data_IF_271904862122
#
_entry.id   IF_271904862122
#
_cell.length_a   1.000
_cell.length_b   1.000
_cell.length_c   1.000
_cell.angle_alpha   90.00
_cell.angle_beta   90.00
_cell.angle_gamma   90.00
#
_symmetry.space_group_name_H-M   'P 1'
#
loop_
_entity.id
_entity.type
_entity.pdbx_description
1 polymer ?
#
# COMPACT_ATOMS: atom_id res chain seq x y z
N UNK A 1 9.78 77.89 8.18
CA UNK A 1 9.61 76.94 6.62
C UNK A 1 8.97 77.46 5.09
N UNK A 2 9.75 78.83 4.81
CA UNK A 2 9.94 79.53 3.97
C UNK A 2 10.70 78.97 2.72
N UNK A 3 11.83 78.52 2.91
CA UNK A 3 13.24 78.35 2.02
C UNK A 3 12.87 77.48 0.85
N UNK A 4 11.80 77.00 0.54
CA UNK A 4 11.69 75.70 -0.32
C UNK A 4 10.78 75.76 -1.41
N UNK A 5 9.72 76.68 -0.82
CA UNK A 5 8.48 76.89 -1.44
C UNK A 5 8.67 77.21 -3.16
N UNK A 6 9.26 77.81 -3.61
CA UNK A 6 9.60 78.25 -4.77
C UNK A 6 10.43 77.29 -5.57
N UNK A 7 10.75 76.08 -5.07
CA UNK A 7 11.27 75.35 -5.91
C UNK A 7 10.80 73.47 -5.37
N UNK A 8 9.41 73.56 -4.49
CA UNK A 8 8.19 72.93 -5.01
C UNK A 8 7.33 72.58 -6.35
N UNK A 9 8.33 71.65 -7.43
CA UNK A 9 7.34 71.71 -8.49
C UNK A 9 6.18 70.19 -7.48
N UNK A 10 5.13 71.17 -8.17
CA UNK A 10 3.97 69.93 -7.93
C UNK A 10 3.51 69.63 -8.82
N UNK A 11 3.50 67.98 -8.75
CA UNK A 11 3.42 66.92 -10.11
C UNK A 11 2.12 68.00 -10.84
N UNK A 12 2.72 67.71 -12.30
CA UNK A 12 1.57 68.56 -13.16
C UNK A 12 0.23 68.06 -13.33
N UNK A 13 -0.69 68.11 -12.77
CA UNK A 13 -1.87 67.77 -12.73
C UNK A 13 -2.50 67.92 -13.78
N UNK A 14 -2.53 68.32 -14.89
CA UNK A 14 -3.01 68.03 -16.38
C UNK A 14 -2.04 67.23 -17.29
N UNK A 15 -0.56 66.58 -16.95
CA UNK A 15 0.14 65.84 -17.67
C UNK A 15 -0.25 64.42 -17.52
N UNK A 16 -0.60 64.17 -18.54
CA UNK A 16 -1.63 62.64 -19.08
C UNK A 16 0.04 61.79 -18.97
N UNK A 17 0.84 61.77 -19.37
CA UNK A 17 2.05 61.03 -19.58
C UNK A 17 2.26 60.69 -18.26
N UNK A 18 3.13 61.93 -17.67
CA UNK A 18 3.58 61.48 -15.91
C UNK A 18 2.35 60.67 -15.17
N UNK A 19 1.23 61.02 -15.37
CA UNK A 19 0.25 60.58 -14.35
C UNK A 19 0.15 58.69 -14.94
N UNK A 20 -0.07 58.63 -16.33
CA UNK A 20 0.60 57.16 -16.95
C UNK A 20 1.66 56.64 -16.28
N UNK A 21 2.71 57.37 -15.84
CA UNK A 21 3.90 56.54 -15.52
C UNK A 21 3.91 55.76 -13.99
N UNK A 22 3.28 57.05 -13.37
CA UNK A 22 2.89 57.22 -12.13
C UNK A 22 2.13 55.85 -11.92
N UNK A 23 1.11 55.67 -12.45
CA UNK A 23 0.20 54.78 -12.11
C UNK A 23 0.75 53.48 -12.44
N UNK A 24 1.13 53.62 -13.70
CA UNK A 24 1.81 51.79 -14.20
C UNK A 24 2.89 51.88 -12.81
N UNK A 25 3.64 52.66 -12.04
CA UNK A 25 4.82 52.46 -11.20
C UNK A 25 4.21 52.03 -9.85
N UNK A 26 3.13 52.42 -9.31
CA UNK A 26 1.85 51.99 -8.29
C UNK A 26 1.06 50.88 -8.41
N UNK A 27 0.89 50.49 -9.20
CA UNK A 27 -0.20 49.28 -10.19
C UNK A 27 0.64 47.81 -9.33
N UNK A 28 2.28 48.45 -9.88
CA UNK A 28 3.19 47.22 -9.06
C UNK A 28 3.69 46.86 -8.32
N UNK A 29 3.36 47.81 -6.81
CA UNK A 29 4.22 48.78 -6.11
C UNK A 29 2.66 48.79 -4.57
N UNK A 30 1.98 48.17 -5.13
CA UNK A 30 0.81 48.46 -3.86
C UNK A 30 1.11 48.71 -2.30
N UNK A 31 2.09 48.12 -1.99
CA UNK A 31 2.69 48.33 -0.89
C UNK A 31 3.40 49.96 -0.73
N UNK A 32 3.61 50.91 -1.63
CA UNK A 32 3.94 51.87 -1.80
C UNK A 32 3.10 53.05 -2.00
N UNK A 33 1.73 52.71 -2.25
CA UNK A 33 1.42 53.34 -2.35
C UNK A 33 0.20 53.50 -1.08
N UNK A 34 0.89 53.10 -0.08
CA UNK A 34 0.37 53.44 0.79
C UNK A 34 1.43 54.61 1.59
N UNK A 35 2.66 54.64 1.15
CA UNK A 35 3.20 55.63 1.91
C UNK A 35 3.90 56.63 0.99
N UNK A 36 3.04 57.08 -0.20
CA UNK A 36 2.97 58.27 -1.13
C UNK A 36 1.45 58.52 -0.98
N UNK A 37 0.62 58.29 0.02
CA UNK A 37 -0.84 58.88 0.08
C UNK A 37 -0.77 60.15 -0.34
N UNK A 38 -0.27 61.10 0.54
CA UNK A 38 -0.70 62.45 0.06
C UNK A 38 -0.06 63.00 -1.14
N UNK A 39 1.16 62.46 -1.58
CA UNK A 39 1.69 62.88 -3.43
C UNK A 39 0.68 62.02 -4.35
N UNK A 40 0.16 60.93 -3.91
CA UNK A 40 -1.33 60.55 -4.96
C UNK A 40 -2.73 61.53 -5.05
N UNK A 41 -3.08 61.69 -3.90
CA UNK A 41 -3.77 62.57 -3.78
C UNK A 41 -3.76 64.03 -4.30
N UNK A 42 -2.46 64.36 -4.37
CA UNK A 42 -2.14 65.76 -4.89
C UNK A 42 -1.88 65.49 -6.03
N UNK A 43 -1.95 64.54 -7.10
CA UNK A 43 -1.17 64.57 -8.38
C UNK A 43 -3.31 63.70 -9.05
N UNK A 44 -3.97 62.71 -8.36
CA UNK A 44 -4.93 62.29 -9.10
C UNK A 44 -6.10 62.33 -7.95
N UNK A 45 -6.07 63.62 -7.02
CA UNK A 45 -7.37 63.87 -6.26
C UNK A 45 -7.89 62.65 -5.40
N UNK A 46 -8.58 63.14 -4.56
CA UNK A 46 -8.78 62.28 -3.46
C UNK A 46 -9.01 61.12 -3.40
N UNK A 47 -9.84 60.53 -4.97
CA UNK A 47 -10.14 59.12 -5.38
C UNK A 47 -9.27 58.20 -6.00
N UNK A 48 -7.47 58.54 -5.91
CA UNK A 48 -6.34 58.20 -6.28
C UNK A 48 -6.86 57.04 -6.67
N UNK A 49 -7.04 56.08 -6.04
CA UNK A 49 -6.97 54.71 -6.20
C UNK A 49 -7.73 54.23 -7.90
N UNK A 50 -9.04 54.90 -7.74
CA UNK A 50 -10.14 54.58 -8.92
C UNK A 50 -9.35 55.41 -10.10
N UNK A 51 -8.68 56.26 -9.77
CA UNK A 51 -7.88 57.52 -10.53
C UNK A 51 -6.91 56.20 -11.08
N UNK A 52 -6.27 55.87 -10.60
CA UNK A 52 -4.68 55.38 -10.92
C UNK A 52 -5.12 53.81 -11.67
N UNK A 53 -6.10 52.91 -11.20
CA UNK A 53 -6.60 51.79 -11.49
C UNK A 53 -7.27 52.25 -13.28
N UNK A 54 -7.93 53.66 -13.41
CA UNK A 54 -8.21 54.11 -14.77
C UNK A 54 -7.11 54.03 -15.64
N UNK A 55 -5.59 54.87 -15.75
CA UNK A 55 -4.88 55.07 -16.12
C UNK A 55 -4.28 54.04 -16.98
N UNK A 56 -3.57 53.37 -18.18
CA UNK A 56 -3.01 52.44 -19.26
C UNK A 56 -4.07 51.98 -20.19
N UNK A 57 -3.00 51.28 -20.90
CA UNK A 57 -3.46 50.40 -22.32
C UNK A 57 -4.99 49.21 -21.75
N UNK A 58 -5.99 48.82 -22.27
CA UNK A 58 -6.50 47.73 -22.29
C UNK A 58 -5.55 46.89 -22.97
N UNK A 59 -5.39 45.45 -22.87
CA UNK A 59 -4.90 44.60 -23.84
C UNK A 59 -6.47 43.93 -24.04
N UNK A 60 -6.10 43.88 -25.83
CA UNK A 60 -7.12 42.93 -26.21
C UNK A 60 -6.97 41.43 -25.87
N UNK A 61 -8.18 40.63 -25.85
CA UNK A 61 -8.34 39.20 -25.58
C UNK A 61 -7.35 38.42 -26.46
N UNK A 62 -7.37 38.59 -27.31
CA UNK A 62 -6.30 37.99 -28.35
C UNK A 62 -5.07 38.11 -27.52
N UNK A 63 -4.33 39.35 -27.71
CA UNK A 63 -3.15 39.60 -27.00
C UNK A 63 -3.13 38.48 -25.64
N UNK A 64 -3.79 38.93 -24.75
CA UNK A 64 -4.09 38.12 -23.57
C UNK A 64 -3.73 36.62 -23.55
N UNK A 65 -4.31 35.90 -24.57
CA UNK A 65 -4.60 34.50 -24.88
C UNK A 65 -3.09 34.48 -25.24
N UNK A 66 -2.50 35.46 -26.05
CA UNK A 66 -1.24 34.82 -26.99
C UNK A 66 -0.02 35.13 -25.58
N UNK A 67 -0.16 36.32 -24.81
CA UNK A 67 1.14 36.77 -23.85
C UNK A 67 1.38 35.45 -22.66
N UNK A 68 -0.64 34.97 -22.13
CA UNK A 68 -0.69 33.77 -21.30
C UNK A 68 0.09 32.23 -21.70
N UNK A 69 -0.78 31.75 -22.84
CA UNK A 69 -0.07 30.80 -24.05
C UNK A 69 1.85 30.53 -23.60
N UNK A 70 1.71 32.04 -24.42
CA UNK A 70 3.65 32.08 -24.79
C UNK A 70 3.93 31.79 -22.97
N UNK A 71 3.66 32.21 -22.19
CA UNK A 71 4.33 32.39 -20.27
C UNK A 71 4.01 30.60 -20.00
N UNK A 72 2.87 30.19 -19.96
CA UNK A 72 2.64 28.60 -20.30
C UNK A 72 3.51 28.01 -21.22
N UNK A 73 3.69 28.05 -21.91
CA UNK A 73 4.58 27.00 -22.83
C UNK A 73 5.97 27.19 -22.76
N UNK A 74 6.64 28.55 -22.32
CA UNK A 74 7.85 28.37 -21.73
C UNK A 74 8.55 27.97 -20.63
N UNK A 75 7.27 28.33 -19.39
CA UNK A 75 7.33 28.08 -17.94
C UNK A 75 7.46 26.30 -18.07
N UNK A 76 6.37 25.72 -18.56
CA UNK A 76 6.29 23.81 -19.00
C UNK A 76 7.33 23.29 -19.55
N UNK A 77 7.74 24.23 -20.97
CA UNK A 77 8.73 23.30 -21.30
C UNK A 77 10.01 23.49 -20.97
N UNK A 78 10.61 24.60 -19.72
CA UNK A 78 11.63 24.53 -19.24
C UNK A 78 11.91 24.19 -18.06
N UNK A 79 10.67 23.57 -16.91
CA UNK A 79 10.58 22.73 -16.34
C UNK A 79 10.26 21.18 -16.44
N UNK A 80 9.61 20.76 -17.74
CA UNK A 80 9.42 19.80 -17.97
C UNK A 80 10.65 18.68 -18.23
N UNK A 81 10.62 17.37 -18.31
CA UNK A 81 12.06 16.39 -18.52
C UNK A 81 11.08 15.00 -19.17
N UNK A 82 12.08 13.92 -19.05
CA UNK A 82 11.42 12.71 -19.70
C UNK A 82 10.31 11.94 -18.50
N UNK A 83 10.54 13.04 -16.83
CA UNK A 83 9.26 12.41 -15.55
C UNK A 83 8.40 12.79 -15.57
N UNK A 84 8.38 14.51 -16.30
CA UNK A 84 6.85 14.69 -15.96
C UNK A 84 6.94 15.69 -17.21
N UNK A 85 5.96 15.70 -18.09
CA UNK A 85 5.76 17.08 -19.12
C UNK A 85 4.48 17.61 -19.31
N UNK A 86 5.02 18.65 -20.34
CA UNK A 86 3.00 19.70 -20.80
C UNK A 86 2.59 18.35 -21.83
N UNK A 87 3.18 17.71 -22.29
CA UNK A 87 2.36 16.50 -23.39
C UNK A 87 2.21 15.65 -22.98
N UNK A 88 1.73 15.38 -21.18
CA UNK A 88 1.79 13.83 -20.44
C UNK A 88 2.52 12.78 -21.35
N UNK A 89 3.79 12.98 -21.74
CA UNK A 89 4.45 11.60 -22.05
C UNK A 89 5.49 10.90 -20.79
N UNK A 90 5.45 11.85 -19.94
CA UNK A 90 6.16 12.12 -18.75
C UNK A 90 6.06 10.18 -17.85
N UNK A 91 7.54 9.37 -18.00
CA UNK A 91 7.35 8.30 -17.10
C UNK A 91 6.41 8.28 -15.80
N UNK A 92 6.54 9.09 -15.24
CA UNK A 92 6.10 9.55 -13.47
C UNK A 92 4.74 10.11 -13.52
N UNK A 93 4.34 10.54 -14.49
CA UNK A 93 2.90 10.72 -15.23
C UNK A 93 2.34 9.57 -15.13
N UNK A 94 2.80 8.55 -16.26
CA UNK A 94 2.03 7.23 -16.44
C UNK A 94 1.98 6.20 -15.17
N UNK A 95 3.18 6.32 -14.24
CA UNK A 95 3.24 5.42 -13.09
C UNK A 95 2.33 5.68 -12.29
N UNK A 96 2.11 7.39 -11.88
CA UNK A 96 0.98 7.71 -11.13
C UNK A 96 -0.09 7.34 -11.85
N UNK A 97 -0.82 7.78 -12.79
CA UNK A 97 -1.83 7.23 -13.65
C UNK A 97 -2.18 5.69 -13.08
N UNK A 98 -1.44 4.80 -13.43
CA UNK A 98 -1.13 3.61 -13.16
C UNK A 98 -1.36 2.61 -12.14
N UNK A 99 -0.88 3.16 -11.15
CA UNK A 99 -0.94 3.18 -9.30
C UNK A 99 -2.42 3.36 -9.05
N UNK A 100 -2.31 5.23 -9.54
CA UNK A 100 -3.78 5.76 -8.50
C UNK A 100 -5.14 5.12 -9.80
N UNK A 101 -5.23 5.09 -10.73
CA UNK A 101 -5.91 5.40 -11.30
C UNK A 101 -6.48 6.55 -12.00
N UNK A 102 -5.74 7.86 -11.89
CA UNK A 102 -6.31 9.06 -12.39
C UNK A 102 -4.78 9.76 -12.36
N UNK A 103 -4.74 10.88 -13.01
CA UNK A 103 -3.46 11.65 -12.68
C UNK A 103 -4.10 13.42 -12.62
N UNK A 104 -4.01 13.78 -11.64
CA UNK A 104 -3.88 15.63 -11.75
C UNK A 104 -3.20 16.74 -12.00
N UNK A 105 -3.36 16.48 -13.67
CA UNK A 105 -2.29 17.54 -13.93
C UNK A 105 -2.20 18.71 -13.60
N UNK A 106 -3.31 19.42 -12.75
CA UNK A 106 -3.45 20.45 -11.91
C UNK A 106 -2.05 20.63 -11.06
N UNK A 107 -1.69 19.78 -10.20
CA UNK A 107 -0.78 19.21 -9.47
C UNK A 107 1.06 19.73 -10.13
N UNK A 108 0.73 19.39 -11.21
CA UNK A 108 1.95 19.69 -12.15
C UNK A 108 2.11 21.24 -12.49
N UNK A 109 1.16 21.56 -12.74
CA UNK A 109 0.55 23.03 -13.80
C UNK A 109 1.23 24.00 -12.59
N UNK A 110 1.01 23.74 -11.21
CA UNK A 110 0.69 24.26 -10.04
C UNK A 110 2.58 24.69 -9.77
N UNK A 111 2.95 23.25 -9.39
CA UNK A 111 4.58 22.98 -9.09
C UNK A 111 5.30 23.87 -10.32
N UNK A 112 5.03 24.29 -11.63
CA UNK A 112 5.97 25.03 -12.80
C UNK A 112 5.78 26.69 -11.82
N UNK A 113 4.09 26.90 -12.19
CA UNK A 113 4.15 28.21 -12.42
C UNK A 113 4.39 28.98 -10.65
N UNK A 114 4.52 27.88 -9.64
CA UNK A 114 5.38 28.34 -8.44
C UNK A 114 4.03 29.37 -7.24
N UNK A 115 4.40 29.71 -6.23
CA UNK A 115 3.59 30.25 -5.33
C UNK A 115 2.57 31.30 -6.07
N UNK A 116 3.06 31.99 -6.54
CA UNK A 116 2.04 33.41 -6.96
C UNK A 116 0.58 32.31 -7.74
N UNK A 117 1.08 31.82 -8.25
CA UNK A 117 0.22 30.56 -9.28
C UNK A 117 -0.62 31.95 -10.04
N UNK A 118 -0.42 33.01 -10.90
CA UNK A 118 -0.66 33.65 -11.35
C UNK A 118 0.10 34.48 -12.45
N UNK A 119 -0.35 34.37 -13.65
CA UNK A 119 0.10 35.20 -14.17
C UNK A 119 0.82 36.55 -13.98
N UNK A 120 1.94 37.86 -14.29
CA UNK A 120 2.25 38.41 -13.72
C UNK A 120 2.15 39.36 -15.04
N UNK A 121 0.85 40.29 -15.30
CA UNK A 121 1.14 41.41 -16.54
C UNK A 121 1.61 42.59 -16.40
N UNK A 122 2.01 43.10 -17.58
CA UNK A 122 2.84 44.20 -17.23
C UNK A 122 2.25 45.12 -16.86
N UNK A 123 3.03 46.16 -16.33
CA UNK A 123 2.14 47.38 -15.66
C UNK A 123 1.30 48.00 -16.34
N UNK A 124 1.69 48.29 -18.01
CA UNK A 124 1.14 49.02 -18.94
C UNK A 124 -0.28 48.60 -19.44
N UNK A 125 -0.65 47.67 -18.51
CA UNK A 125 -2.01 47.27 -19.11
C UNK A 125 -2.45 47.46 -17.74
N UNK A 126 -4.19 48.00 -17.77
CA UNK A 126 -5.42 48.16 -16.37
C UNK A 126 -5.69 47.00 -16.06
N UNK A 127 -6.14 46.31 -17.29
CA UNK A 127 -6.93 45.41 -16.96
C UNK A 127 -6.67 43.70 -16.60
N UNK A 128 -5.75 43.92 -15.29
CA UNK A 128 -5.25 42.83 -15.05
C UNK A 128 -5.95 41.63 -14.41
N UNK A 129 -7.54 41.89 -13.92
CA UNK A 129 -8.35 40.91 -13.80
C UNK A 129 -9.06 39.46 -15.25
N UNK A 130 -8.31 40.49 -16.63
CA UNK A 130 -8.61 39.78 -17.62
C UNK A 130 -7.97 38.70 -17.46
N UNK A 131 -6.52 39.19 -17.06
CA UNK A 131 -5.34 37.94 -17.40
C UNK A 131 -5.27 37.12 -16.26
N UNK A 132 -5.83 37.36 -15.38
CA UNK A 132 -5.94 36.33 -14.52
C UNK A 132 -6.94 35.21 -14.59
N UNK A 133 -8.12 35.76 -15.10
CA UNK A 133 -9.37 34.57 -15.92
C UNK A 133 -8.52 33.95 -16.89
N UNK A 134 -8.00 34.57 -17.84
CA UNK A 134 -7.86 33.55 -18.86
C UNK A 134 -6.34 32.63 -18.74
N UNK A 135 -5.14 33.46 -17.67
CA UNK A 135 -4.06 32.62 -17.09
C UNK A 135 -4.88 30.96 -16.29
N UNK A 136 -5.90 30.93 -15.49
CA UNK A 136 -6.85 30.21 -14.99
C UNK A 136 -7.52 29.06 -15.94
N UNK A 137 -8.19 29.70 -16.71
CA UNK A 137 -8.77 28.82 -18.28
C UNK A 137 -7.79 27.75 -18.97
N UNK A 138 -6.91 28.93 -19.18
CA UNK A 138 -5.78 28.23 -19.81
C UNK A 138 -5.04 27.34 -18.87
N UNK A 139 -4.90 27.04 -17.98
CA UNK A 139 -4.46 26.41 -16.86
C UNK A 139 -5.19 25.20 -16.77
N UNK A 140 -6.51 25.52 -16.79
CA UNK A 140 -7.64 24.14 -16.64
C UNK A 140 -7.76 23.49 -17.98
N UNK A 141 -7.30 24.37 -18.91
CA UNK A 141 -7.27 23.52 -20.72
C UNK A 141 -6.19 23.05 -20.60
N UNK A 142 -4.89 22.99 -20.25
CA UNK A 142 -3.47 22.16 -20.09
C UNK A 142 -3.56 21.07 -19.19
N UNK A 143 -4.29 21.48 -17.93
CA UNK A 143 -4.55 20.19 -17.45
C UNK A 143 -5.02 19.04 -17.99
N UNK A 144 -6.60 19.29 -18.39
CA UNK A 144 -7.06 18.28 -18.46
C UNK A 144 -6.71 17.84 -19.74
N UNK A 145 -6.10 18.23 -21.21
CA UNK A 145 -4.93 17.46 -22.35
C UNK A 145 -4.59 16.97 -21.20
N UNK A 146 -2.98 17.48 -20.47
CA UNK A 146 -2.17 16.51 -19.97
C UNK A 146 -3.21 14.99 -19.72
N UNK A 147 -3.58 15.48 -18.34
CA UNK A 147 -4.64 14.16 -17.81
C UNK A 147 -5.14 13.37 -19.13
N UNK A 148 -5.25 13.77 -20.28
CA UNK A 148 -6.49 12.77 -21.03
C UNK A 148 -5.18 11.97 -22.12
N UNK A 149 -4.23 12.74 -21.96
CA UNK A 149 -2.90 12.26 -22.86
C UNK A 149 -2.24 11.23 -21.94
N UNK A 150 -2.31 11.49 -20.87
CA UNK A 150 -1.51 10.22 -19.40
C UNK A 150 -2.75 9.10 -19.45
N UNK A 151 -3.66 9.05 -19.54
CA UNK A 151 -5.13 7.94 -19.60
C UNK A 151 -4.67 7.42 -20.96
N UNK A 152 -4.50 8.27 -21.74
CA UNK A 152 -4.51 7.41 -23.40
C UNK A 152 -3.45 6.53 -22.82
N UNK A 153 -2.06 7.13 -22.98
CA UNK A 153 -1.13 5.91 -22.45
C UNK A 153 -1.22 5.02 -22.01
N UNK A 154 -1.61 5.23 -20.42
CA UNK A 154 -2.11 4.26 -19.16
C UNK A 154 -2.99 2.70 -20.52
N UNK A 155 -4.27 3.66 -20.96
CA UNK A 155 -4.97 2.49 -21.96
C UNK A 155 -3.78 1.41 -22.86
N UNK A 156 -3.11 2.40 -23.36
CA UNK A 156 -1.80 1.57 -24.14
C UNK A 156 -1.11 0.48 -23.29
N UNK A 157 -0.63 1.14 -22.42
CA UNK A 157 0.11 0.13 -21.47
C UNK A 157 -0.89 -1.18 -20.88
N UNK A 158 -1.70 -0.68 -20.16
CA UNK A 158 -3.25 -1.77 -19.51
C UNK A 158 -2.84 -2.48 -21.19
N UNK A 159 -3.62 -2.46 -22.73
CA UNK A 159 -3.47 -2.87 -23.43
C UNK A 159 -2.51 -4.38 -23.97
N UNK A 160 -1.38 -3.52 -23.70
CA UNK A 160 -0.10 -4.19 -23.77
C UNK A 160 0.24 -5.18 -22.68
N UNK A 161 0.27 -4.91 -21.24
CA UNK A 161 0.42 -6.04 -20.30
C UNK A 161 -0.79 -7.08 -20.38
N UNK A 162 -2.10 -6.57 -20.88
CA UNK A 162 -3.04 -7.51 -20.92
C UNK A 162 -2.75 -8.63 -21.93
N UNK A 163 -2.03 -8.13 -23.43
CA UNK A 163 -1.44 -8.90 -24.41
C UNK A 163 -0.77 -9.99 -23.49
N UNK A 164 0.55 -9.41 -23.03
CA UNK A 164 1.62 -10.18 -22.27
C UNK A 164 0.61 -11.51 -21.19
N UNK A 165 -0.25 -11.19 -20.52
CA UNK A 165 -0.80 -11.69 -19.89
C UNK A 165 -1.47 -13.20 -20.78
N UNK A 166 -2.44 -12.86 -21.79
CA UNK A 166 -2.66 -13.96 -23.06
C UNK A 166 -1.48 -14.39 -23.03
N UNK A 167 -0.38 -13.85 -23.34
CA UNK A 167 0.47 -14.77 -23.73
C UNK A 167 1.39 -15.97 -22.30
N UNK A 168 1.47 -15.14 -21.45
CA UNK A 168 1.66 -15.87 -20.18
C UNK A 168 0.52 -16.94 -20.07
N UNK A 169 -0.43 -17.27 -20.62
CA UNK A 169 -1.14 -18.55 -20.34
C UNK A 169 -0.65 -19.93 -20.86
N UNK A 170 0.00 -19.50 -21.73
CA UNK A 170 0.60 -20.45 -22.53
C UNK A 170 2.10 -21.24 -21.80
N UNK A 171 2.15 -21.03 -20.87
CA UNK A 171 2.91 -21.39 -19.79
C UNK A 171 2.39 -22.84 -19.51
N UNK A 172 3.47 -23.46 -19.40
CA UNK A 172 3.29 -25.15 -18.53
C UNK A 172 2.57 -25.08 -17.22
N UNK A 173 2.20 -25.99 -16.84
CA UNK A 173 1.72 -25.83 -15.28
C UNK A 173 3.26 -26.55 -14.14
N UNK A 174 3.57 -27.22 -15.08
CA UNK A 174 5.02 -27.36 -14.49
C UNK A 174 5.91 -26.11 -14.14
N UNK A 175 6.12 -25.44 -15.05
CA UNK A 175 6.98 -24.47 -15.18
C UNK A 175 6.48 -23.34 -14.48
N UNK A 176 5.20 -23.30 -13.90
CA UNK A 176 4.62 -22.36 -12.49
C UNK A 176 4.80 -22.16 -11.71
N UNK A 177 4.88 -23.82 -11.13
CA UNK A 177 4.75 -24.59 -10.00
C UNK A 177 6.64 -24.44 -9.46
N UNK A 178 7.19 -24.64 -10.27
CA UNK A 178 8.62 -24.84 -10.18
C UNK A 178 9.13 -23.52 -9.93
N UNK A 179 8.55 -22.12 -10.73
CA UNK A 179 8.48 -21.10 -9.95
C UNK A 179 8.11 -20.64 -9.01
N UNK A 180 7.16 -20.98 -8.77
CA UNK A 180 6.32 -20.94 -7.54
C UNK A 180 7.21 -21.41 -6.27
N UNK A 181 7.63 -22.66 -6.42
CA UNK A 181 8.71 -23.23 -5.84
C UNK A 181 9.82 -22.52 -4.59
N UNK A 182 10.42 -21.44 -5.93
CA UNK A 182 11.43 -20.58 -5.68
C UNK A 182 11.56 -19.67 -4.60
N UNK A 183 9.74 -18.93 -4.44
CA UNK A 183 9.52 -18.18 -4.08
C UNK A 183 9.24 -17.95 -2.60
N UNK A 184 9.90 -17.32 -1.42
CA UNK A 184 9.59 -17.11 -0.06
C UNK A 184 9.01 -16.63 0.04
N UNK A 185 7.96 -15.81 -0.24
CA UNK A 185 6.70 -14.98 0.27
C UNK A 185 5.97 -15.84 0.72
N UNK A 186 5.23 -15.59 1.51
CA UNK A 186 3.74 -15.58 2.12
C UNK A 186 2.22 -14.98 1.23
N UNK A 187 2.98 -14.18 0.73
CA UNK A 187 2.00 -13.30 -0.11
C UNK A 187 2.37 -13.49 -1.31
N UNK A 188 1.44 -14.22 -2.36
CA UNK A 188 1.29 -14.51 -3.75
C UNK A 188 2.33 -13.41 -4.78
N UNK A 189 0.90 -12.07 -4.65
CA UNK A 189 1.83 -10.85 -5.52
C UNK A 189 3.54 -10.20 -4.94
N UNK A 190 3.62 -10.48 -3.57
CA UNK A 190 5.12 -9.90 -3.68
C UNK A 190 6.02 -10.89 -4.25
N UNK A 191 5.81 -12.10 -4.57
CA UNK A 191 6.74 -12.81 -5.45
C UNK A 191 7.13 -12.32 -7.07
N UNK A 192 6.22 -11.27 -7.46
CA UNK A 192 5.83 -10.24 -8.89
C UNK A 192 6.58 -9.50 -8.79
N UNK A 193 7.12 -8.24 -7.72
CA UNK A 193 7.54 -7.30 -7.27
C UNK A 193 9.26 -6.99 -7.59
N UNK A 194 8.90 -6.28 -8.84
CA UNK A 194 10.65 -5.99 -9.05
C UNK A 194 11.23 -4.30 -8.95
N UNK A 195 12.06 -4.64 -8.00
CA UNK A 195 12.85 -3.69 -7.61
C UNK A 195 13.16 -2.90 -8.65
N UNK A 196 12.49 -1.89 -9.11
CA UNK A 196 13.28 -1.03 -9.89
C UNK A 196 11.58 -0.08 -9.82
N UNK A 197 12.47 1.29 -10.19
CA UNK A 197 11.99 2.84 -9.94
C UNK A 197 10.46 2.77 -11.28
N UNK A 198 9.13 1.85 -10.36
CA UNK A 198 7.99 2.19 -11.40
C UNK A 198 6.75 1.00 -11.51
N UNK A 199 5.98 1.13 -11.71
CA UNK A 199 4.89 0.17 -11.69
C UNK A 199 5.33 -1.53 -11.69
N UNK A 200 5.99 -1.96 -10.06
CA UNK A 200 6.95 -2.34 -9.97
C UNK A 200 6.52 -3.87 -10.10
N UNK A 201 5.26 -3.96 -10.22
CA UNK A 201 4.72 -5.34 -10.19
C UNK A 201 4.17 -5.85 -11.90
N UNK A 202 4.60 -7.44 -11.71
CA UNK A 202 4.47 -7.83 -12.94
C UNK A 202 2.99 -8.87 -12.89
N UNK A 203 2.05 -7.64 -13.06
CA UNK A 203 0.61 -8.09 -13.20
C UNK A 203 0.28 -9.24 -14.30
N UNK A 204 0.81 -9.15 -15.22
CA UNK A 204 0.95 -10.31 -16.57
C UNK A 204 0.96 -11.51 -16.32
N UNK A 205 2.77 -11.75 -15.30
CA UNK A 205 2.89 -13.16 -14.98
C UNK A 205 2.07 -13.60 -13.56
N UNK A 206 1.87 -12.59 -13.22
CA UNK A 206 1.28 -12.45 -11.91
C UNK A 206 -0.25 -13.42 -12.05
N UNK A 207 -1.25 -12.59 -12.86
CA UNK A 207 -2.34 -12.84 -13.14
C UNK A 207 -2.60 -14.73 -13.90
N UNK A 208 -1.71 -14.61 -14.57
CA UNK A 208 -1.35 -15.78 -15.70
C UNK A 208 -1.39 -16.87 -14.60
N UNK A 209 0.05 -16.78 -13.73
CA UNK A 209 0.23 -17.82 -13.08
C UNK A 209 -0.94 -17.87 -11.64
N UNK A 210 -1.53 -17.13 -11.17
CA UNK A 210 -2.93 -17.28 -10.58
C UNK A 210 -3.85 -17.82 -10.97
N UNK A 211 -4.13 -18.15 -12.49
CA UNK A 211 -5.25 -18.59 -13.16
C UNK A 211 -4.54 -20.02 -13.49
N UNK A 212 -3.68 -20.50 -13.77
CA UNK A 212 -2.86 -21.71 -14.30
C UNK A 212 -2.91 -22.53 -12.61
N UNK A 213 -2.62 -21.64 -11.34
CA UNK A 213 -2.94 -22.59 -9.94
C UNK A 213 -4.39 -22.76 -9.60
N UNK A 214 -5.35 -21.70 -10.27
CA UNK A 214 -6.83 -21.48 -10.11
C UNK A 214 -7.04 -21.12 -9.02
N UNK A 215 -6.14 -20.23 -8.82
CA UNK A 215 -6.75 -18.62 -7.53
C UNK A 215 -7.64 -18.07 -8.02
N UNK A 216 -7.84 -17.71 -9.77
CA UNK A 216 -8.77 -16.67 -10.41
C UNK A 216 -8.88 -17.58 -11.18
N UNK A 217 -10.19 -17.27 -12.20
CA UNK A 217 -10.78 -18.10 -13.22
C UNK A 217 -10.08 -16.49 -14.63
N UNK A 218 -9.55 -17.09 -15.83
CA UNK A 218 -9.33 -16.39 -16.79
C UNK A 218 -10.22 -15.27 -17.08
N UNK A 219 -11.47 -15.70 -16.99
CA UNK A 219 -12.44 -14.99 -17.72
C UNK A 219 -12.41 -13.17 -16.45
N UNK A 220 -12.07 -13.53 -15.84
CA UNK A 220 -12.20 -12.67 -14.62
C UNK A 220 -10.95 -11.38 -14.57
N UNK A 221 -10.02 -11.95 -15.47
CA UNK A 221 -8.80 -10.89 -16.03
C UNK A 221 -9.13 -10.38 -17.57
N UNK A 222 -9.80 -9.01 -16.95
CA UNK A 222 -10.16 -8.30 -18.60
C UNK A 222 -8.86 -6.79 -18.52
N UNK A 223 -8.89 -6.92 -19.94
CA UNK A 223 -8.24 -5.16 -20.32
C UNK A 223 -7.94 -4.74 -19.39
N UNK A 224 -9.36 -4.05 -18.94
CA UNK A 224 -10.49 -2.93 -18.27
C UNK A 224 -9.56 -3.15 -16.59
N UNK A 225 -9.33 -4.03 -15.86
CA UNK A 225 -8.71 -4.59 -14.58
C UNK A 225 -7.69 -3.85 -14.75
N UNK A 226 -6.21 -3.81 -15.37
CA UNK A 226 -5.62 -3.21 -15.11
C UNK A 226 -5.18 -1.38 -15.51
N UNK A 227 -6.50 -1.22 -15.37
CA UNK A 227 -6.67 0.39 -15.51
C UNK A 227 -7.51 0.56 -13.64
N UNK A 228 -8.40 -0.42 -13.81
CA UNK A 228 -9.73 -0.59 -12.69
C UNK A 228 -8.38 -0.72 -11.75
N UNK A 229 -8.05 0.55 -10.65
CA UNK A 229 -6.61 0.07 -9.17
C UNK A 229 -7.26 -0.49 -8.43
N UNK A 230 -8.72 -0.16 -8.30
CA UNK A 230 -9.28 -0.87 -6.94
C UNK A 230 -9.71 -1.87 -7.14
N UNK A 231 -10.34 -2.25 -8.17
CA UNK A 231 -10.83 -3.80 -8.43
C UNK A 231 -9.70 -4.47 -8.68
N UNK A 232 -8.92 -4.01 -8.81
CA UNK A 232 -7.14 -5.06 -9.20
C UNK A 232 -6.79 -4.80 -7.90
N UNK A 233 -6.39 -4.35 -7.08
CA UNK A 233 -6.28 -4.31 -5.63
C UNK A 233 -6.79 -5.30 -4.81
N UNK A 234 -8.06 -5.40 -5.31
CA UNK A 234 -9.52 -6.32 -4.38
C UNK A 234 -8.92 -7.93 -4.96
N UNK A 235 -9.13 -7.89 -6.02
CA UNK A 235 -8.35 -9.28 -6.38
C UNK A 235 -7.17 -9.99 -6.37
N UNK A 236 -6.43 -9.26 -6.39
CA UNK A 236 -5.13 -9.34 -5.91
C UNK A 236 -4.88 -9.91 -4.39
N UNK A 237 -5.94 -9.13 -3.34
CA UNK A 237 -6.31 -9.10 -2.05
C UNK A 237 -7.09 -10.91 -1.93
N UNK A 238 -8.09 -11.13 -2.47
CA UNK A 238 -8.33 -12.55 -2.90
C UNK A 238 -7.97 -13.59 -3.59
N UNK A 239 -6.97 -13.67 -4.27
CA UNK A 239 -5.50 -14.49 -4.66
C UNK A 239 -4.68 -14.86 -3.63
N UNK A 240 -3.84 -13.56 -2.66
CA UNK A 240 -3.08 -13.73 -1.85
C UNK A 240 -3.76 -15.06 -0.34
N UNK A 241 -5.01 -14.38 -0.38
CA UNK A 241 -5.75 -15.59 0.64
C UNK A 241 -6.13 -16.98 0.15
N UNK A 242 -5.77 -16.70 -1.27
CA UNK A 242 -6.14 -17.97 -1.78
C UNK A 242 -4.94 -18.75 -1.26
N UNK A 243 -4.37 -18.40 -2.24
CA UNK A 243 -2.53 -18.54 -1.75
C UNK A 243 -2.44 -19.19 -0.29
N UNK A 244 -2.51 -18.03 0.17
CA UNK A 244 -2.20 -18.34 2.06
C UNK A 244 -2.77 -19.60 2.44
N UNK A 245 -4.16 -20.08 1.66
CA UNK A 245 -4.80 -21.20 2.38
C UNK A 245 -4.34 -22.40 1.85
N UNK A 246 -3.89 -22.56 0.65
CA UNK A 246 -3.54 -23.18 -0.42
C UNK A 246 -2.08 -23.91 0.49
N UNK A 247 -1.24 -23.15 0.66
CA UNK A 247 -0.26 -24.02 2.39
C UNK A 247 -0.75 -24.58 2.60
N UNK A 248 -1.90 -24.43 3.76
CA UNK A 248 -2.43 -25.06 4.90
C UNK A 248 -3.48 -25.91 4.02
N UNK A 249 -3.48 -26.51 3.06
CA UNK A 249 -4.67 -27.37 2.83
C UNK A 249 -3.36 -28.51 2.28
N UNK A 250 -3.92 -29.50 2.87
CA UNK A 250 -3.52 -30.98 3.00
C UNK A 250 -3.90 -31.39 1.66
N UNK A 251 -2.54 -31.24 0.83
CA UNK A 251 -2.11 -32.27 -0.19
C UNK A 251 -3.34 -31.45 -2.18
N UNK A 252 -3.02 -29.88 -1.48
CA UNK A 252 -3.90 -28.62 -2.83
C UNK A 252 -2.08 -29.04 -3.60
N UNK A 253 -0.88 -29.03 -3.60
CA UNK A 253 0.32 -28.65 -4.24
C UNK A 253 0.39 -30.20 -4.46
N UNK A 254 0.15 -31.14 -3.80
CA UNK A 254 0.45 -32.67 -4.72
C UNK A 254 -0.44 -32.52 -5.43
N UNK A 255 -1.42 -32.50 -5.59
CA UNK A 255 -2.70 -32.33 -6.74
C UNK A 255 -2.42 -31.56 -7.94
N UNK A 256 -1.47 -30.50 -7.47
CA UNK A 256 -1.81 -29.50 -8.65
C UNK A 256 0.12 -29.75 -8.96
N UNK A 257 0.95 -30.72 -8.46
CA UNK A 257 2.05 -31.13 -9.06
C UNK A 257 2.06 -32.52 -9.63
N UNK A 258 1.10 -33.19 -9.43
CA UNK A 258 0.17 -34.31 -9.83
C UNK A 258 -0.09 -33.83 -11.42
N UNK A 259 -1.24 -32.87 -11.51
CA UNK A 259 -1.66 -32.44 -12.91
C UNK A 259 -0.67 -31.92 -13.62
N UNK A 260 0.77 -31.51 -13.03
CA UNK A 260 1.74 -30.31 -13.72
C UNK A 260 2.27 -31.62 -14.56
N UNK A 261 2.37 -33.17 -14.18
CA UNK A 261 3.13 -33.72 -14.11
C UNK A 261 4.38 -34.39 -13.47
N UNK A 262 4.49 -33.48 -12.35
CA UNK A 262 5.82 -33.41 -11.76
C UNK A 262 6.02 -34.29 -10.82
N UNK A 263 4.80 -35.26 -10.72
CA UNK A 263 5.47 -35.97 -9.89
C UNK A 263 3.78 -37.22 -10.13
N UNK A 264 4.04 -38.33 -9.91
CA UNK A 264 3.30 -39.80 -10.30
C UNK A 264 1.67 -39.49 -8.89
N UNK A 265 0.37 -40.01 -9.40
CA UNK A 265 -0.31 -40.24 -8.31
C UNK A 265 0.44 -41.37 -7.17
N UNK A 266 0.59 -42.30 -7.89
CA UNK A 266 1.46 -43.60 -7.26
C UNK A 266 2.08 -43.09 -5.88
N UNK A 267 3.10 -41.66 -6.18
CA UNK A 267 4.07 -41.44 -5.29
C UNK A 267 3.26 -40.89 -4.19
N UNK A 268 2.09 -40.41 -4.64
CA UNK A 268 1.77 -39.24 -3.43
C UNK A 268 0.65 -40.24 -2.45
N UNK A 269 0.63 -41.25 -2.71
CA UNK A 269 -0.63 -42.26 -2.28
C UNK A 269 0.42 -43.04 -1.23
N UNK A 270 1.97 -43.52 -1.84
CA UNK A 270 2.48 -44.12 -1.54
C UNK A 270 3.21 -43.15 0.17
N UNK A 271 3.30 -42.21 -0.72
CA UNK A 271 3.25 -41.44 0.61
C UNK A 271 2.82 -40.99 1.74
N UNK A 272 1.31 -41.08 0.81
CA UNK A 272 0.00 -41.20 2.58
C UNK A 272 -0.29 -42.05 3.15
N UNK A 273 0.09 -43.31 2.53
CA UNK A 273 -0.18 -44.31 2.83
C UNK A 273 1.20 -44.69 4.27
N UNK A 274 2.67 -44.41 3.73
CA UNK A 274 3.80 -44.21 4.69
C UNK A 274 3.00 -43.26 6.13
N UNK A 275 2.89 -42.13 5.75
CA UNK A 275 2.50 -41.01 7.11
C UNK A 275 0.98 -42.01 7.54
N UNK A 276 0.64 -42.25 7.56
CA UNK A 276 -0.89 -43.14 7.74
C UNK A 276 -0.27 -44.51 8.62
N UNK A 277 0.32 -44.99 7.85
CA UNK A 277 1.42 -46.42 9.01
C UNK A 277 1.81 -45.60 10.51
N UNK A 278 2.97 -44.43 9.67
CA UNK A 278 3.44 -44.37 10.69
C UNK A 278 2.77 -43.48 12.16
N UNK A 279 1.55 -42.94 11.98
CA UNK A 279 0.60 -42.19 12.81
C UNK A 279 -0.25 -43.18 13.33
N UNK A 280 -0.18 -43.91 12.53
CA UNK A 280 -1.08 -45.50 13.20
C UNK A 280 -0.08 -45.82 14.52
N UNK A 281 1.51 -46.37 13.82
CA UNK A 281 2.43 -47.02 14.58
C UNK A 281 2.24 -46.06 15.73
N UNK A 282 2.36 -44.47 16.07
CA UNK A 282 2.74 -43.78 16.92
C UNK A 282 1.36 -43.55 17.56
N UNK A 283 0.04 -44.07 17.20
CA UNK A 283 -1.14 -43.97 18.26
C UNK A 283 -1.28 -45.26 18.66
N UNK A 284 -0.92 -46.56 17.76
CA UNK A 284 -0.85 -47.48 18.28
C UNK A 284 0.45 -47.86 20.02
N UNK A 285 1.20 -47.01 19.69
CA UNK A 285 2.47 -46.62 20.39
C UNK A 285 1.67 -45.95 22.08
N UNK A 286 1.20 -44.96 21.11
CA UNK A 286 0.34 -43.73 22.65
C UNK A 286 -0.64 -44.38 23.39
N UNK A 287 -1.41 -45.41 22.33
CA UNK A 287 -2.64 -46.38 23.14
C UNK A 287 -1.22 -47.29 24.32
N UNK A 288 -0.36 -48.18 23.89
CA UNK A 288 0.10 -49.48 24.84
C UNK A 288 0.62 -48.43 25.61
N UNK A 289 1.32 -47.21 25.59
CA UNK A 289 1.63 -46.74 26.70
C UNK A 289 0.53 -46.20 27.72
N UNK A 290 -0.45 -45.72 26.87
CA UNK A 290 -1.99 -45.34 27.69
C UNK A 290 -2.21 -46.70 28.73
N UNK A 291 -2.20 -47.95 28.17
CA UNK A 291 -3.25 -49.35 29.13
C UNK A 291 -2.18 -49.26 30.56
N UNK A 292 -1.03 -48.60 30.62
CA UNK A 292 -0.28 -48.35 32.48
C UNK A 292 -0.99 -47.38 32.69
N UNK A 293 -1.09 -47.66 34.06
CA UNK A 293 -2.03 -46.63 35.22
C UNK A 293 -2.12 -45.03 34.54
N UNK A 294 -1.68 -44.89 33.27
CA UNK A 294 -1.41 -43.55 32.90
C UNK A 294 -2.83 -42.62 32.42
N UNK A 295 -3.58 -42.01 32.30
CA UNK A 295 -4.65 -41.33 31.54
C UNK A 295 -3.99 -39.84 31.31
N UNK A 296 -3.41 -39.77 29.92
CA UNK A 296 -2.88 -38.94 29.31
C UNK A 296 -4.45 -38.34 28.09
N UNK A 297 -5.03 -37.05 28.26
CA UNK A 297 -5.68 -36.24 27.88
C UNK A 297 -4.77 -34.90 27.21
N UNK A 298 -5.50 -34.19 26.12
CA UNK A 298 -5.44 -32.63 25.72
C UNK A 298 -6.17 -31.72 26.26
N UNK A 299 -6.02 -30.40 26.56
CA UNK A 299 -6.80 -29.48 27.32
C UNK A 299 -7.59 -28.86 26.06
N UNK A 300 -8.82 -29.13 26.39
CA UNK A 300 -9.81 -28.84 25.27
C UNK A 300 -10.28 -26.92 25.56
N UNK A 301 -10.05 -26.31 26.54
CA UNK A 301 -10.02 -25.27 27.06
C UNK A 301 -8.99 -24.58 27.61
N UNK A 302 -8.99 -23.23 27.84
CA UNK A 302 -7.71 -22.33 27.99
C UNK A 302 -7.54 -22.75 30.07
N UNK A 303 -6.30 -23.27 29.92
CA UNK A 303 -5.85 -23.34 31.08
C UNK A 303 -4.88 -22.52 31.78
N UNK A 304 -5.43 -21.43 32.52
CA UNK A 304 -4.45 -20.76 33.42
C UNK A 304 -4.40 -20.72 34.56
N UNK A 305 -3.18 -20.34 35.45
CA UNK A 305 -3.29 -20.46 37.10
C UNK A 305 -1.98 -20.44 37.36
N UNK A 306 -1.99 -21.09 38.76
CA UNK A 306 -1.14 -21.67 39.41
C UNK A 306 -0.08 -19.91 40.21
N UNK A 307 1.01 -20.41 41.01
CA UNK A 307 1.24 -19.24 41.57
C UNK A 307 3.23 -20.20 41.86
N UNK A 308 3.90 -18.40 41.75
CA UNK A 308 5.59 -19.01 41.83
C UNK A 308 5.81 -20.09 41.01
N UNK A 309 6.81 -21.20 40.64
CA UNK A 309 7.50 -21.38 39.97
C UNK A 309 6.23 -22.64 39.42
N UNK A 310 4.92 -22.48 39.80
CA UNK A 310 3.62 -23.18 39.19
C UNK A 310 2.98 -22.65 38.38
N UNK A 311 3.08 -21.22 37.84
CA UNK A 311 2.54 -20.88 36.48
C UNK A 311 2.58 -21.35 35.28
N UNK A 312 1.39 -21.13 34.87
CA UNK A 312 0.94 -21.99 33.71
C UNK A 312 -0.19 -20.56 32.84
N UNK A 313 -0.31 -21.16 31.58
CA UNK A 313 -1.17 -20.54 30.44
C UNK A 313 -0.91 -21.07 29.23
N UNK A 314 -1.67 -21.89 29.35
CA UNK A 314 -2.04 -22.72 27.33
C UNK A 314 -2.88 -22.72 27.04
N UNK A 315 -2.98 -22.01 25.72
CA UNK A 315 -3.90 -21.94 25.13
C UNK A 315 -5.07 -23.21 24.57
N UNK A 316 -6.26 -23.65 24.24
CA UNK A 316 -6.76 -24.75 23.75
C UNK A 316 -6.01 -25.59 22.82
N UNK A 317 -5.90 -26.62 23.51
CA UNK A 317 -4.72 -27.96 22.50
C UNK A 317 -3.09 -27.51 22.63
N UNK A 318 -2.81 -26.78 23.90
CA UNK A 318 -1.43 -26.03 23.77
C UNK A 318 -0.69 -27.24 25.00
N UNK A 319 -1.23 -28.45 25.81
CA UNK A 319 -0.60 -29.25 26.50
C UNK A 319 -1.34 -30.51 26.47
N UNK A 320 -0.45 -31.14 27.06
CA UNK A 320 -0.54 -32.42 27.63
C UNK A 320 -1.21 -32.75 29.11
N UNK A 321 -2.27 -33.33 29.34
CA UNK A 321 -2.58 -33.62 30.69
C UNK A 321 -2.28 -34.83 30.91
N UNK A 322 -1.47 -35.01 32.17
CA UNK A 322 -1.15 -36.38 32.55
C UNK A 322 -2.13 -36.88 34.14
N UNK A 323 -3.19 -37.79 34.38
CA UNK A 323 -2.96 -38.31 35.82
C UNK A 323 -2.43 -39.75 35.98
N UNK A 324 -2.17 -40.16 36.91
CA UNK A 324 -1.75 -41.51 37.33
C UNK A 324 -3.16 -42.41 37.83
N UNK A 325 -3.83 -43.83 37.76
CA UNK A 325 -4.96 -43.84 38.47
C UNK A 325 -4.18 -44.77 39.57
N UNK A 326 -3.03 -44.95 39.80
CA UNK A 326 -2.40 -45.25 41.04
C UNK A 326 -1.99 -44.01 42.12
N UNK A 327 -1.94 -42.39 41.89
CA UNK A 327 -2.01 -41.55 42.50
C UNK A 327 -0.81 -41.38 43.27
N UNK A 328 -0.28 -41.45 44.26
CA UNK A 328 0.87 -40.82 45.39
C UNK A 328 2.26 -42.31 45.27
N UNK A 329 0.97 -43.33 44.80
CA UNK A 329 2.09 -44.75 44.55
C UNK A 329 1.81 -45.04 42.85
N UNK A 330 2.36 -44.18 41.94
CA UNK A 330 2.39 -44.31 40.93
C UNK A 330 3.31 -43.31 40.22
N UNK A 331 3.92 -44.06 39.01
CA UNK A 331 5.25 -43.87 38.33
C UNK A 331 5.08 -42.16 37.91
N UNK A 332 4.11 -41.45 38.08
CA UNK A 332 3.61 -40.22 37.07
C UNK A 332 4.22 -39.54 38.66
N UNK A 333 4.39 -39.91 40.14
CA UNK A 333 4.49 -39.31 40.60
C UNK A 333 6.15 -39.05 41.15
N UNK A 334 6.64 -40.33 40.96
CA UNK A 334 7.96 -40.79 40.95
C UNK A 334 8.97 -39.83 40.00
N UNK A 335 8.40 -40.01 38.52
CA UNK A 335 8.94 -39.14 37.58
C UNK A 335 9.10 -37.39 37.78
N UNK A 336 8.11 -36.98 39.41
CA UNK A 336 7.78 -35.57 38.97
C UNK A 336 8.88 -34.75 38.93
N UNK A 337 9.90 -35.43 39.66
CA UNK A 337 11.08 -34.27 39.86
C UNK A 337 11.91 -34.12 38.52
N UNK A 338 12.16 -35.19 37.76
CA UNK A 338 12.17 -35.37 36.10
C UNK A 338 12.19 -34.37 35.33
N UNK A 339 10.36 -34.66 34.99
CA UNK A 339 9.77 -34.01 34.14
C UNK A 339 8.99 -32.24 34.68
N UNK A 340 9.65 -31.95 35.74
CA UNK A 340 9.81 -30.43 36.58
C UNK A 340 10.91 -29.84 35.59
N UNK A 341 11.91 -30.72 35.68
CA UNK A 341 13.88 -30.52 35.46
C UNK A 341 13.90 -29.92 33.60
N UNK A 342 12.62 -31.33 33.33
CA UNK A 342 13.49 -31.51 32.03
C UNK A 342 12.48 -31.21 30.98
N UNK A 343 11.12 -30.50 31.33
CA UNK A 343 9.83 -30.45 30.18
C UNK A 343 8.86 -29.36 31.24
N UNK A 344 9.45 -28.61 32.57
CA UNK A 344 8.84 -27.75 32.96
C UNK A 344 7.93 -28.24 33.45
N UNK A 345 7.12 -29.25 33.85
CA UNK A 345 5.96 -29.57 34.11
C UNK A 345 4.95 -28.53 35.04
N UNK A 346 3.81 -28.92 35.02
CA UNK A 346 3.16 -28.22 36.51
C UNK A 346 2.07 -29.17 36.90
N UNK A 347 1.78 -28.79 38.02
CA UNK A 347 0.78 -29.41 38.77
C UNK A 347 -0.58 -28.91 38.87
N UNK A 348 -1.56 -29.31 37.98
CA UNK A 348 -3.16 -28.67 38.07
C UNK A 348 -3.72 -29.42 39.14
N UNK A 349 -4.91 -28.88 39.86
CA UNK A 349 -5.68 -29.57 40.64
C UNK A 349 -7.19 -28.93 40.48
N UNK A 350 -8.04 -29.49 39.43
CA UNK A 350 -9.06 -29.36 38.95
C UNK A 350 -10.37 -29.52 40.15
N UNK A 351 -10.64 -28.34 40.39
CA UNK A 351 -11.47 -27.85 41.98
C UNK A 351 -12.90 -28.27 41.45
N UNK A 352 -13.02 -28.88 40.51
CA UNK A 352 -14.71 -28.59 40.14
C UNK A 352 -14.52 -30.14 39.32
N UNK A 353 -15.74 -30.77 40.23
CA UNK A 353 -16.06 -31.57 39.98
C UNK A 353 -16.75 -32.42 38.24
N UNK A 354 -16.95 -31.09 37.74
CA UNK A 354 -17.79 -31.08 36.16
C UNK A 354 -16.64 -30.74 35.31
N UNK A 355 -15.48 -30.59 35.89
CA UNK A 355 -14.31 -30.25 34.65
C UNK A 355 -13.91 -31.40 33.99
N UNK A 356 -13.43 -31.14 32.61
CA UNK A 356 -12.98 -32.08 31.54
C UNK A 356 -11.62 -32.94 32.33
N UNK A 357 -11.00 -31.97 33.21
CA UNK A 357 -9.88 -31.86 33.54
C UNK A 357 -9.98 -31.89 35.46
N UNK A 358 -11.33 -32.68 35.77
CA UNK A 358 -11.73 -32.85 37.77
C UNK A 358 -9.76 -33.59 38.22
N UNK A 359 -9.55 -33.00 39.62
CA UNK A 359 -8.59 -34.51 40.22
C UNK A 359 -7.81 -33.53 40.10
N UNK A 360 -6.48 -34.66 40.00
CA UNK A 360 -5.01 -34.09 40.55
C UNK A 360 -4.43 -34.21 38.48
N UNK A 361 -3.93 -33.51 38.21
CA UNK A 361 -3.26 -33.68 36.80
C UNK A 361 -1.75 -32.83 36.76
N UNK A 362 -0.51 -33.68 36.44
CA UNK A 362 0.27 -33.22 35.77
C UNK A 362 0.59 -32.15 34.14
N UNK A 363 0.56 -31.18 33.88
CA UNK A 363 0.61 -30.90 32.70
C UNK A 363 1.75 -30.07 32.04
N UNK A 364 2.13 -30.56 30.94
CA UNK A 364 3.43 -30.15 29.91
C UNK A 364 3.35 -29.85 28.76
N UNK A 365 3.60 -28.84 28.30
CA UNK A 365 3.78 -28.06 26.74
C UNK A 365 3.63 -29.40 25.54
N UNK A 366 3.02 -28.96 24.94
CA UNK A 366 2.71 -29.66 23.59
C UNK A 366 4.03 -29.79 22.46
N UNK A 367 5.14 -28.26 23.08
CA UNK A 367 5.81 -28.28 22.29
C UNK A 367 7.22 -29.26 23.06
N UNK A 368 6.91 -30.35 23.72
CA UNK A 368 7.83 -31.51 23.98
C UNK A 368 7.39 -32.17 23.54
N UNK A 369 8.10 -33.27 23.13
CA UNK A 369 7.76 -34.59 21.97
C UNK A 369 6.24 -35.62 23.34
N UNK A 370 5.71 -36.01 23.20
CA UNK A 370 5.11 -36.80 23.94
C UNK A 370 5.67 -38.37 24.29
N UNK A 371 6.60 -38.41 23.44
CA UNK A 371 7.29 -39.83 23.86
C UNK A 371 8.44 -39.92 24.71
N UNK A 372 9.34 -38.19 24.64
CA UNK A 372 9.86 -38.14 25.40
C UNK A 372 9.51 -38.38 26.87
N UNK A 373 8.55 -37.29 27.11
CA UNK A 373 7.82 -37.12 28.46
C UNK A 373 7.18 -38.56 28.38
N UNK A 374 6.65 -39.33 28.15
CA UNK A 374 6.54 -40.78 28.36
C UNK A 374 7.55 -41.69 28.76
N UNK A 375 8.43 -41.87 27.84
CA UNK A 375 9.77 -42.33 28.14
C UNK A 375 10.77 -41.93 29.90
N UNK A 376 10.54 -40.71 30.37
CA UNK A 376 10.74 -40.65 31.71
C UNK A 376 9.61 -40.69 32.78
N UNK A 377 8.27 -41.15 32.46
CA UNK A 377 7.41 -41.85 33.44
C UNK A 377 7.21 -43.40 33.37
N UNK A 378 7.92 -44.15 32.15
CA UNK A 378 7.97 -45.55 32.22
C UNK A 378 9.44 -45.99 33.03
N UNK A 379 10.32 -45.01 33.07
CA UNK A 379 11.80 -45.81 33.97
C UNK A 379 11.09 -45.95 35.61
N UNK A 380 10.16 -45.51 36.18
CA UNK A 380 9.57 -45.51 37.30
C UNK A 380 8.65 -46.31 37.44
N UNK A 381 7.87 -46.95 36.56
CA UNK A 381 7.05 -47.88 36.47
C UNK A 381 7.58 -49.54 37.32
#
# INVERSE_FOLDING_TARGET
MKKNADNIVYPDTGDDVLKTKVAEFYRKNEYFSVLAKDFLVALFGTDYKTAVASYGETASQSLITELVAEYLSSKLSNYGNEKANMFGTGSEQLRHFLSVGSYDAMEFINAVVGYSRSFRAASQYRNIADFDKEFAEQCQVLATRISDAVAAQGKVEAHKVYRVFKSSLNSSLASVVVREQEFNSRTFSINYSQYTEGFDKDFATLFADAVALGFVEEHDITESLFLAVQQRNELIGAINQRYSKSRYDDGFWDKIKVKAGLISQENVDKANTEKAQIEQEAQEMRVAQLENNIIVKTNSTRLSGGKGANRYDYAPDGCYCFNDIRGKDGALFEAKDELKTDFNAKYYNGRNPSDELAGSWWIISKESALDDILSVIQRHE
#
